data_IF_326485488592
#
_entry.id   IF_326485488592
#
_cell.length_a   1.000
_cell.length_b   1.000
_cell.length_c   1.000
_cell.angle_alpha   90.00
_cell.angle_beta   90.00
_cell.angle_gamma   90.00
#
_symmetry.space_group_name_H-M   'P 1'
#
loop_
_entity.id
_entity.type
_entity.pdbx_description
1 polymer ?
#
# COMPACT_ATOMS: atom_id res chain seq x y z
N UNK A 1 -51.80 -56.77 -10.54
CA UNK A 1 -50.94 -57.73 -9.99
C UNK A 1 -49.81 -57.99 -9.67
N UNK A 2 -49.00 -58.52 -9.17
CA UNK A 2 -49.44 -58.43 -7.15
C UNK A 2 -48.07 -57.80 -6.80
N UNK A 3 -47.50 -57.66 -5.49
CA UNK A 3 -48.50 -57.54 -4.25
C UNK A 3 -48.02 -57.48 -3.06
N UNK A 4 -49.38 -57.00 -1.98
CA UNK A 4 -49.32 -56.52 -0.77
C UNK A 4 -49.19 -57.64 0.13
N UNK A 5 -49.42 -58.46 1.45
CA UNK A 5 -49.13 -57.19 2.58
C UNK A 5 -47.95 -57.91 3.10
N UNK A 6 -47.48 -57.61 4.10
CA UNK A 6 -48.13 -57.56 5.59
C UNK A 6 -47.27 -56.84 6.89
N UNK A 7 -47.10 -56.07 8.05
CA UNK A 7 -48.39 -55.80 8.13
C UNK A 7 -49.08 -55.90 9.78
N UNK A 8 -49.81 -55.00 10.67
CA UNK A 8 -50.38 -55.12 11.99
C UNK A 8 -49.50 -54.38 12.95
N UNK A 9 -49.94 -53.85 13.84
CA UNK A 9 -51.34 -53.66 14.40
C UNK A 9 -52.07 -52.34 14.44
N UNK A 10 -53.49 -52.08 15.22
CA UNK A 10 -54.05 -51.03 15.33
C UNK A 10 -54.89 -51.45 16.81
N UNK A 11 -55.77 -50.57 17.43
CA UNK A 11 -55.93 -49.33 17.49
C UNK A 11 -55.56 -48.89 19.10
N UNK A 12 -56.29 -47.96 20.04
CA UNK A 12 -57.58 -47.05 19.81
C UNK A 12 -57.94 -45.83 20.95
N UNK A 13 -58.66 -45.31 21.09
CA UNK A 13 -58.90 -44.29 22.15
C UNK A 13 -57.86 -43.40 23.31
N UNK A 14 -58.48 -42.02 22.34
CA UNK A 14 -59.18 -41.07 23.11
C UNK A 14 -58.40 -40.61 24.51
N UNK A 15 -57.93 -38.86 24.57
CA UNK A 15 -58.27 -38.04 24.79
C UNK A 15 -58.55 -36.84 26.13
N UNK A 16 -57.69 -36.17 26.10
CA UNK A 16 -57.94 -34.79 26.63
C UNK A 16 -57.11 -34.79 28.34
N UNK A 17 -56.96 -32.82 28.55
CA UNK A 17 -56.92 -32.37 29.94
C UNK A 17 -55.67 -32.83 30.90
N UNK A 18 -54.60 -32.33 30.70
CA UNK A 18 -54.30 -31.41 31.65
C UNK A 18 -54.81 -31.83 33.39
N UNK A 19 -53.50 -31.95 34.13
CA UNK A 19 -53.67 -31.72 35.58
C UNK A 19 -52.16 -31.45 35.65
N UNK A 20 -51.78 -30.34 36.80
CA UNK A 20 -50.71 -30.31 37.54
C UNK A 20 -49.98 -29.97 38.33
N UNK A 21 -49.42 -31.19 38.93
CA UNK A 21 -49.47 -31.65 40.05
C UNK A 21 -47.60 -31.03 40.35
N UNK A 22 -47.63 -30.33 41.21
CA UNK A 22 -46.51 -30.01 42.18
C UNK A 22 -44.87 -29.96 41.93
N UNK A 23 -43.96 -29.51 41.97
CA UNK A 23 -42.52 -29.28 42.18
C UNK A 23 -42.40 -29.85 43.39
N UNK A 24 -41.46 -30.73 43.46
CA UNK A 24 -40.60 -31.48 44.63
C UNK A 24 -39.56 -29.92 44.96
N UNK A 25 -39.60 -29.74 46.43
CA UNK A 25 -39.00 -28.70 47.13
C UNK A 25 -37.29 -29.14 47.49
N UNK A 26 -36.45 -29.37 46.26
CA UNK A 26 -35.37 -29.87 46.21
C UNK A 26 -34.44 -29.23 47.48
N UNK A 27 -34.33 -29.39 48.76
CA UNK A 27 -33.32 -29.30 49.56
C UNK A 27 -32.00 -28.83 49.28
N UNK A 28 -31.58 -27.52 49.53
CA UNK A 28 -30.19 -27.04 48.98
C UNK A 28 -28.90 -27.87 49.41
N UNK A 29 -27.78 -27.89 48.52
CA UNK A 29 -26.83 -28.67 49.59
C UNK A 29 -26.23 -28.20 50.35
N UNK A 30 -25.57 -28.62 50.97
CA UNK A 30 -24.13 -28.06 52.31
C UNK A 30 -23.88 -27.01 51.95
N UNK A 31 -22.99 -26.83 50.68
CA UNK A 31 -22.18 -25.66 50.32
C UNK A 31 -22.86 -24.45 49.93
N UNK A 32 -24.58 -24.86 48.96
CA UNK A 32 -25.33 -23.80 49.21
C UNK A 32 -25.87 -23.02 50.45
N UNK A 33 -25.87 -23.73 51.37
CA UNK A 33 -26.48 -23.17 52.98
C UNK A 33 -25.39 -22.65 53.47
N UNK A 34 -24.07 -23.12 52.90
CA UNK A 34 -22.99 -22.26 53.43
C UNK A 34 -22.90 -20.72 52.67
N UNK A 35 -23.12 -20.70 51.54
CA UNK A 35 -23.08 -19.17 50.54
C UNK A 35 -24.18 -18.87 51.36
N UNK A 36 -25.12 -19.09 51.56
CA UNK A 36 -26.21 -18.65 52.33
C UNK A 36 -26.18 -17.52 54.21
N UNK A 37 -24.65 -18.61 54.39
CA UNK A 37 -24.27 -18.33 55.73
C UNK A 37 -23.24 -17.59 56.06
N UNK A 38 -22.38 -17.09 55.24
CA UNK A 38 -21.10 -16.01 55.08
C UNK A 38 -21.98 -14.46 54.84
N UNK A 39 -21.16 -13.68 56.09
CA UNK A 39 -21.77 -12.46 56.71
C UNK A 39 -21.19 -11.79 54.32
N UNK A 40 -22.51 -11.00 54.13
CA UNK A 40 -22.52 -10.14 52.51
C UNK A 40 -20.82 -9.77 52.60
N UNK A 41 -20.32 -8.96 53.38
CA UNK A 41 -19.32 -8.16 53.92
C UNK A 41 -17.29 -8.85 53.17
N UNK A 42 -18.02 -9.91 53.91
CA UNK A 42 -16.90 -11.19 53.61
C UNK A 42 -16.76 -12.16 52.13
N UNK A 43 -17.73 -11.75 51.82
CA UNK A 43 -17.80 -12.54 50.18
C UNK A 43 -16.98 -11.78 48.78
N UNK A 44 -15.92 -12.34 48.50
CA UNK A 44 -14.86 -12.05 47.47
C UNK A 44 -15.40 -11.47 46.25
N UNK A 45 -16.80 -12.19 45.53
CA UNK A 45 -17.36 -11.91 44.72
C UNK A 45 -18.86 -10.51 44.61
N UNK A 46 -18.80 -9.84 43.81
CA UNK A 46 -19.76 -8.98 44.01
C UNK A 46 -20.80 -9.83 44.35
N UNK A 47 -21.75 -8.59 45.60
CA UNK A 47 -22.65 -9.05 46.02
C UNK A 47 -23.64 -7.62 46.47
N UNK A 48 -24.83 -7.83 45.74
CA UNK A 48 -25.98 -6.55 45.66
C UNK A 48 -26.71 -7.32 46.29
N UNK A 49 -28.38 -5.98 46.94
CA UNK A 49 -29.29 -6.23 47.74
C UNK A 49 -30.43 -5.27 47.18
N UNK A 50 -31.34 -5.41 46.36
CA UNK A 50 -32.36 -5.04 46.02
C UNK A 50 -33.80 -5.19 45.90
N UNK A 51 -34.43 -3.76 46.64
CA UNK A 51 -35.71 -3.13 47.46
C UNK A 51 -36.79 -4.38 46.11
N UNK A 52 -37.84 -4.68 46.33
CA UNK A 52 -38.88 -4.82 45.92
C UNK A 52 -39.05 -3.19 44.38
N UNK A 53 -39.20 -2.46 45.18
CA UNK A 53 -38.86 -1.10 44.54
C UNK A 53 -38.14 -0.74 43.54
N UNK A 54 -36.46 -1.87 43.58
CA UNK A 54 -36.41 -1.39 42.88
C UNK A 54 -34.38 -0.34 43.27
N UNK A 55 -35.10 0.01 44.38
CA UNK A 55 -33.36 0.65 45.33
C UNK A 55 -32.49 -0.59 46.09
N UNK A 56 -30.84 -0.14 45.72
CA UNK A 56 -30.20 -0.62 45.93
C UNK A 56 -29.63 -0.57 47.73
N UNK A 57 -30.48 -1.55 48.69
CA UNK A 57 -30.52 -1.60 49.89
C UNK A 57 -28.85 -1.91 50.54
N UNK A 58 -28.43 -2.67 49.49
CA UNK A 58 -26.43 -2.91 50.01
C UNK A 58 -25.51 -3.40 49.09
N UNK A 59 -24.44 -3.28 49.04
CA UNK A 59 -23.48 -3.43 47.80
C UNK A 59 -22.23 -3.85 48.52
N UNK A 60 -21.71 -4.90 48.09
CA UNK A 60 -20.39 -4.88 48.91
C UNK A 60 -19.25 -4.35 48.11
N UNK A 61 -17.90 -4.09 48.61
CA UNK A 61 -16.89 -3.14 47.75
C UNK A 61 -16.18 -3.85 46.39
N UNK A 62 -16.78 -5.41 46.15
CA UNK A 62 -16.85 -6.03 45.01
C UNK A 62 -17.53 -5.79 43.43
N UNK A 63 -18.81 -5.07 44.28
CA UNK A 63 -19.55 -4.76 43.06
C UNK A 63 -19.65 -3.39 42.58
N UNK A 64 -18.32 -2.56 42.81
CA UNK A 64 -18.36 -1.30 42.48
C UNK A 64 -18.56 -1.01 40.82
N UNK A 65 -17.96 -2.09 40.19
CA UNK A 65 -17.88 -2.15 38.46
C UNK A 65 -19.61 -2.19 38.49
N UNK A 66 -20.07 -3.23 38.79
CA UNK A 66 -21.50 -3.49 38.58
C UNK A 66 -22.47 -2.05 38.68
N UNK A 67 -22.17 -1.35 39.75
CA UNK A 67 -23.07 -0.32 40.38
C UNK A 67 -22.43 0.69 39.41
N UNK A 68 -21.00 0.62 39.21
CA UNK A 68 -21.06 1.96 37.93
C UNK A 68 -21.64 1.69 36.80
N UNK A 69 -21.48 0.39 35.70
CA UNK A 69 -22.32 -0.31 34.83
C UNK A 69 -23.51 0.17 34.72
N UNK A 70 -24.43 0.13 35.79
CA UNK A 70 -26.19 0.20 36.19
C UNK A 70 -26.26 1.96 36.60
N UNK A 71 -25.40 2.19 36.63
CA UNK A 71 -25.62 4.24 37.03
C UNK A 71 -25.80 3.93 38.15
N UNK A 72 -25.79 3.46 39.16
CA UNK A 72 -26.50 4.27 40.79
C UNK A 72 -25.71 3.66 41.76
N UNK A 73 -25.81 3.99 43.10
CA UNK A 73 -24.95 4.24 44.21
C UNK A 73 -26.36 3.38 45.20
N UNK A 74 -25.46 2.95 46.92
CA UNK A 74 -26.37 2.15 47.23
C UNK A 74 -27.46 3.62 47.87
N UNK A 75 -28.83 3.16 48.17
CA UNK A 75 -29.82 3.95 48.06
C UNK A 75 -30.59 4.96 47.61
N UNK A 76 -29.98 4.44 45.59
CA UNK A 76 -30.75 4.62 44.26
C UNK A 76 -31.68 3.24 43.79
N UNK A 77 -32.53 3.63 43.00
CA UNK A 77 -33.37 2.79 41.73
C UNK A 77 -32.37 2.07 40.54
N UNK A 78 -32.48 1.25 40.95
CA UNK A 78 -31.57 0.42 39.42
C UNK A 78 -32.73 0.84 38.37
N UNK A 79 -32.44 0.91 37.39
CA UNK A 79 -33.62 0.88 35.89
C UNK A 79 -34.55 -0.22 35.69
N UNK A 80 -35.72 0.22 35.25
CA UNK A 80 -37.05 -0.77 35.82
C UNK A 80 -36.64 -1.52 34.53
N UNK A 81 -36.66 -1.41 33.83
CA UNK A 81 -36.21 -2.21 32.84
C UNK A 81 -35.01 -3.40 33.38
N UNK A 82 -34.10 -3.16 33.63
CA UNK A 82 -33.06 -4.06 34.01
C UNK A 82 -33.52 -4.56 35.52
N UNK A 83 -34.16 -4.23 36.30
CA UNK A 83 -35.21 -4.71 37.62
C UNK A 83 -35.76 -6.15 36.88
N UNK A 84 -36.75 -5.83 35.87
CA UNK A 84 -37.90 -6.51 35.18
C UNK A 84 -36.88 -7.95 34.61
N UNK A 85 -35.99 -7.45 33.85
CA UNK A 85 -34.84 -8.82 33.51
C UNK A 85 -34.33 -9.72 34.44
N UNK A 86 -34.05 -8.74 35.65
CA UNK A 86 -33.04 -9.15 36.92
C UNK A 86 -34.52 -10.69 37.58
N UNK A 87 -35.75 -10.24 37.76
CA UNK A 87 -36.58 -10.37 38.01
C UNK A 87 -37.14 -11.92 37.44
N UNK A 88 -36.76 -11.63 35.83
CA UNK A 88 -37.42 -13.30 34.96
C UNK A 88 -36.01 -13.92 35.49
N UNK A 89 -34.94 -13.69 35.04
CA UNK A 89 -33.55 -14.13 35.30
C UNK A 89 -33.51 -15.67 36.79
N UNK A 90 -34.40 -14.54 38.01
CA UNK A 90 -34.63 -14.78 39.50
C UNK A 90 -35.73 -16.51 39.51
N UNK A 91 -36.65 -16.08 38.55
CA UNK A 91 -37.77 -16.81 38.16
C UNK A 91 -37.79 -18.07 37.19
N UNK A 92 -36.84 -18.06 36.49
CA UNK A 92 -36.49 -19.29 35.60
C UNK A 92 -34.96 -20.06 35.94
N UNK A 93 -34.21 -19.00 36.95
CA UNK A 93 -33.02 -19.32 37.62
C UNK A 93 -32.01 -19.20 37.02
N UNK A 94 -32.11 -18.31 35.40
CA UNK A 94 -30.72 -18.36 34.68
C UNK A 94 -29.82 -17.18 35.42
N UNK A 95 -28.86 -16.93 34.06
CA UNK A 95 -28.27 -16.09 34.71
C UNK A 95 -28.08 -14.17 33.33
N UNK A 96 -28.06 -13.29 33.90
CA UNK A 96 -27.71 -12.32 32.70
C UNK A 96 -26.28 -11.62 33.20
N UNK A 97 -25.84 -11.27 31.56
CA UNK A 97 -24.27 -11.35 30.96
C UNK A 97 -24.68 -9.98 30.68
N UNK A 98 -23.53 -9.05 31.98
CA UNK A 98 -23.03 -7.67 32.10
C UNK A 98 -21.59 -7.04 31.75
N UNK A 99 -21.65 -6.68 30.84
CA UNK A 99 -20.10 -5.84 30.59
C UNK A 99 -19.87 -4.94 31.64
N UNK A 100 -19.02 -4.85 32.22
CA UNK A 100 -18.19 -3.71 33.20
C UNK A 100 -17.10 -3.47 32.91
N UNK A 101 -16.74 -2.61 32.09
CA UNK A 101 -15.38 -1.82 32.02
C UNK A 101 -14.80 -3.32 31.00
N UNK A 102 -13.38 -3.53 31.38
CA UNK A 102 -12.97 -4.96 31.00
C UNK A 102 -13.55 -6.14 31.71
N UNK A 103 -14.48 -6.29 32.08
CA UNK A 103 -14.60 -7.38 33.30
C UNK A 103 -15.96 -7.71 32.31
N UNK A 104 -16.09 -8.93 32.24
CA UNK A 104 -17.96 -9.09 32.14
C UNK A 104 -17.98 -10.42 33.62
N UNK A 105 -19.50 -9.92 33.99
CA UNK A 105 -19.98 -10.64 35.18
C UNK A 105 -20.88 -11.70 34.34
N UNK A 106 -21.67 -12.94 34.89
CA UNK A 106 -22.54 -13.34 34.92
C UNK A 106 -22.97 -13.20 36.08
N UNK A 107 -24.23 -12.58 36.66
CA UNK A 107 -24.89 -11.58 37.40
C UNK A 107 -25.73 -12.80 37.67
N UNK A 108 -26.39 -13.82 38.74
CA UNK A 108 -26.86 -14.24 39.25
C UNK A 108 -28.03 -14.09 40.16
N UNK A 109 -29.44 -13.37 39.72
CA UNK A 109 -30.27 -13.03 40.89
C UNK A 109 -31.12 -13.89 41.44
N UNK A 110 -31.50 -13.70 42.86
CA UNK A 110 -32.20 -14.67 43.62
C UNK A 110 -33.34 -13.93 44.53
N UNK A 111 -34.39 -13.93 44.39
CA UNK A 111 -35.69 -12.95 45.20
C UNK A 111 -36.06 -14.15 46.61
N UNK A 112 -35.69 -13.45 47.17
CA UNK A 112 -36.11 -13.79 48.77
C UNK A 112 -37.70 -13.47 49.21
N UNK A 113 -38.70 -13.64 48.45
CA UNK A 113 -40.39 -13.27 48.67
C UNK A 113 -40.36 -13.18 49.83
N UNK A 114 -40.03 -13.87 51.16
CA UNK A 114 -40.45 -13.81 52.53
C UNK A 114 -40.15 -12.50 53.14
N UNK A 115 -39.17 -11.89 52.25
CA UNK A 115 -37.75 -10.96 53.14
C UNK A 115 -38.11 -9.79 52.35
N UNK A 116 -38.61 -9.65 50.97
CA UNK A 116 -38.96 -8.35 50.19
C UNK A 116 -37.59 -8.10 49.46
N UNK A 117 -36.85 -8.63 48.80
CA UNK A 117 -35.99 -8.27 48.08
C UNK A 117 -35.42 -9.37 47.36
N UNK A 118 -34.18 -8.73 45.99
CA UNK A 118 -33.84 -9.23 45.37
C UNK A 118 -32.10 -9.32 45.61
N UNK A 119 -31.73 -10.50 46.03
CA UNK A 119 -30.19 -10.38 46.18
C UNK A 119 -29.97 -10.85 44.88
N UNK A 120 -28.48 -10.14 44.51
CA UNK A 120 -28.05 -10.26 43.03
C UNK A 120 -26.44 -10.78 43.17
N UNK A 121 -25.77 -11.70 42.74
CA UNK A 121 -24.68 -12.38 42.93
C UNK A 121 -23.63 -12.21 41.55
N UNK A 122 -22.43 -11.77 41.38
CA UNK A 122 -21.90 -11.48 40.38
C UNK A 122 -20.92 -12.91 40.27
N UNK A 123 -20.67 -13.36 39.28
CA UNK A 123 -19.68 -14.16 39.10
C UNK A 123 -18.14 -13.56 37.97
N UNK A 124 -17.28 -12.90 38.21
CA UNK A 124 -16.44 -12.46 37.15
C UNK A 124 -16.40 -14.22 35.94
N UNK A 125 -16.40 -13.89 34.71
CA UNK A 125 -16.64 -14.85 33.54
C UNK A 125 -16.07 -14.75 32.67
N UNK A 126 -14.86 -13.17 32.92
CA UNK A 126 -13.80 -12.94 31.57
C UNK A 126 -13.32 -13.61 31.11
N UNK A 127 -12.76 -14.52 32.10
CA UNK A 127 -10.93 -15.60 31.79
C UNK A 127 -12.35 -16.80 30.91
N UNK A 128 -13.57 -17.10 31.42
CA UNK A 128 -14.12 -18.06 30.85
C UNK A 128 -14.89 -17.90 29.67
N UNK A 129 -14.79 -16.77 29.21
CA UNK A 129 -16.04 -16.55 27.98
C UNK A 129 -14.61 -16.46 26.91
N UNK A 130 -12.87 -15.88 27.25
CA UNK A 130 -11.58 -15.86 26.62
C UNK A 130 -11.67 -17.03 25.91
N UNK A 131 -11.63 -18.09 26.88
CA UNK A 131 -11.31 -20.03 27.15
C UNK A 131 -12.33 -19.93 25.90
N UNK A 132 -13.46 -19.90 25.47
CA UNK A 132 -14.89 -20.08 24.53
C UNK A 132 -14.44 -20.39 22.93
N UNK A 133 -13.47 -20.83 22.60
CA UNK A 133 -12.87 -20.89 21.57
C UNK A 133 -12.12 -22.15 21.32
N UNK A 134 -12.50 -23.56 21.29
CA UNK A 134 -11.63 -24.74 21.22
C UNK A 134 -9.96 -24.43 20.31
N UNK A 135 -9.27 -24.60 20.91
CA UNK A 135 -7.80 -24.41 20.33
C UNK A 135 -7.36 -24.98 19.52
N UNK A 136 -7.85 -26.46 19.62
CA UNK A 136 -7.51 -27.59 19.46
C UNK A 136 -8.70 -28.00 18.60
N UNK A 137 -9.68 -27.20 18.21
CA UNK A 137 -10.90 -27.57 16.73
C UNK A 137 -10.26 -26.07 15.68
N UNK A 138 -9.58 -25.00 16.01
CA UNK A 138 -9.31 -24.56 15.32
C UNK A 138 -8.46 -24.78 13.54
N UNK A 139 -8.92 -24.33 12.33
CA UNK A 139 -7.98 -24.94 11.54
C UNK A 139 -7.11 -24.13 10.76
N UNK A 140 -7.12 -22.85 11.39
CA UNK A 140 -5.59 -22.06 11.29
C UNK A 140 -4.32 -22.20 12.54
N UNK A 141 -3.72 -21.64 12.48
CA UNK A 141 -2.58 -22.30 13.53
C UNK A 141 -2.80 -21.08 14.67
N UNK A 142 -2.75 -21.90 15.91
CA UNK A 142 -2.58 -21.37 16.87
C UNK A 142 -1.95 -21.51 18.24
N UNK A 143 -0.71 -21.29 18.72
CA UNK A 143 -0.12 -21.40 20.01
C UNK A 143 0.09 -20.35 20.54
N UNK A 144 0.55 -21.35 21.67
CA UNK A 144 1.05 -20.09 22.59
C UNK A 144 2.57 -20.09 23.05
N UNK A 145 3.01 -18.94 23.90
CA UNK A 145 4.41 -18.43 24.32
C UNK A 145 4.47 -17.82 26.11
N UNK A 146 5.13 -18.51 26.82
CA UNK A 146 5.31 -16.99 27.59
C UNK A 146 6.46 -16.15 27.45
N UNK A 147 6.44 -15.32 28.75
CA UNK A 147 7.11 -14.26 28.61
C UNK A 147 8.71 -14.27 28.11
N UNK A 148 9.10 -15.72 28.36
CA UNK A 148 10.67 -15.70 28.11
C UNK A 148 11.01 -16.82 26.40
N UNK A 149 9.76 -16.55 26.13
CA UNK A 149 9.80 -16.64 24.39
C UNK A 149 9.44 -18.33 24.10
N UNK A 150 9.07 -19.19 25.53
CA UNK A 150 9.08 -20.40 25.15
C UNK A 150 8.11 -21.01 24.67
N UNK A 151 7.75 -21.86 23.53
CA UNK A 151 6.72 -22.25 22.73
C UNK A 151 5.89 -23.38 23.95
N UNK A 152 5.31 -23.02 24.69
CA UNK A 152 3.86 -24.06 25.51
C UNK A 152 3.38 -24.84 25.32
N UNK A 153 2.09 -24.07 24.29
CA UNK A 153 1.43 -24.96 23.32
C UNK A 153 1.56 -24.67 22.09
N UNK A 154 1.18 -25.76 21.11
CA UNK A 154 0.74 -25.73 19.78
C UNK A 154 -0.45 -26.27 19.13
N UNK A 155 -1.65 -25.80 18.08
CA UNK A 155 -2.51 -26.90 17.62
C UNK A 155 -1.59 -27.47 16.39
N UNK A 156 -2.54 -28.75 15.98
CA UNK A 156 -2.64 -29.35 14.57
C UNK A 156 -1.95 -28.57 13.85
N UNK A 157 -2.31 -27.10 13.19
CA UNK A 157 -2.52 -26.59 12.32
C UNK A 157 -1.54 -25.63 12.54
N UNK A 158 -0.51 -25.31 13.68
CA UNK A 158 0.58 -24.68 13.74
C UNK A 158 1.88 -25.25 13.61
N UNK A 159 2.06 -26.60 13.27
CA UNK A 159 3.14 -27.62 12.93
C UNK A 159 4.08 -27.41 11.88
N UNK A 160 3.42 -27.23 10.47
CA UNK A 160 4.46 -26.55 9.66
C UNK A 160 5.00 -25.33 9.83
N UNK A 161 4.07 -24.28 9.89
CA UNK A 161 4.71 -22.72 10.39
C UNK A 161 6.19 -23.26 11.75
N UNK A 162 5.66 -23.70 13.03
CA UNK A 162 6.70 -23.99 13.55
C UNK A 162 7.77 -25.34 13.26
N UNK A 163 7.41 -26.00 12.99
CA UNK A 163 8.68 -26.79 11.95
C UNK A 163 9.91 -25.76 10.81
N UNK A 164 9.15 -25.27 9.94
CA UNK A 164 9.67 -24.08 9.36
C UNK A 164 10.44 -23.06 9.82
N UNK A 165 9.80 -22.26 11.17
CA UNK A 165 10.79 -21.66 12.38
C UNK A 165 11.62 -22.30 13.31
N UNK A 166 11.73 -23.86 13.11
CA UNK A 166 13.23 -24.65 13.05
C UNK A 166 12.73 -24.25 14.94
N UNK A 167 11.27 -24.27 15.33
CA UNK A 167 11.10 -24.39 16.45
C UNK A 167 10.53 -26.01 17.26
N UNK A 168 9.92 -25.84 18.55
CA UNK A 168 9.42 -27.25 19.07
C UNK A 168 8.75 -27.12 19.97
N UNK A 169 7.74 -27.32 20.65
CA UNK A 169 6.81 -27.32 22.14
C UNK A 169 7.64 -27.41 23.17
N UNK A 170 8.08 -26.45 23.95
CA UNK A 170 9.49 -26.72 25.05
C UNK A 170 10.50 -26.03 24.76
N UNK A 171 10.09 -25.85 23.55
CA UNK A 171 11.51 -24.56 22.93
C UNK A 171 11.35 -23.23 22.92
N UNK A 172 12.72 -22.65 22.59
CA UNK A 172 12.31 -20.90 22.89
C UNK A 172 12.16 -20.61 20.97
N UNK A 173 10.98 -19.66 20.87
CA UNK A 173 11.73 -19.22 19.24
C UNK A 173 12.43 -18.39 19.17
N UNK A 174 12.82 -18.09 18.11
CA UNK A 174 13.96 -17.00 17.16
C UNK A 174 13.73 -15.91 17.63
N UNK A 175 14.79 -15.05 18.21
CA UNK A 175 14.46 -13.76 19.32
C UNK A 175 13.94 -13.00 18.10
N UNK A 176 14.12 -13.03 16.77
CA UNK A 176 13.52 -12.07 15.67
C UNK A 176 12.13 -11.94 15.52
N UNK A 177 11.62 -13.15 15.91
CA UNK A 177 10.01 -13.26 15.85
C UNK A 177 9.46 -12.83 17.29
N UNK A 178 10.24 -13.16 18.30
CA UNK A 178 9.80 -13.42 19.86
C UNK A 178 9.99 -11.90 19.94
N UNK A 179 11.37 -10.58 19.61
CA UNK A 179 11.07 -9.74 20.14
C UNK A 179 9.95 -9.12 19.50
N UNK A 180 9.89 -9.13 17.87
CA UNK A 180 8.31 -8.39 17.21
C UNK A 180 7.22 -8.99 17.82
N UNK A 181 6.83 -9.97 18.27
CA UNK A 181 5.91 -10.44 18.87
C UNK A 181 5.21 -9.70 20.30
N UNK A 182 6.42 -9.22 20.74
CA UNK A 182 6.36 -8.51 22.31
C UNK A 182 6.45 -7.16 21.61
N UNK A 183 6.54 -6.68 20.78
CA UNK A 183 6.54 -5.58 20.00
C UNK A 183 5.06 -4.74 19.89
N UNK A 184 4.89 -6.19 19.24
CA UNK A 184 2.99 -5.78 18.50
C UNK A 184 2.18 -5.83 19.91
N UNK A 185 2.59 -6.54 21.24
CA UNK A 185 1.21 -6.85 21.76
C UNK A 185 1.49 -5.77 22.98
N UNK A 186 2.88 -5.03 23.01
CA UNK A 186 3.05 -3.81 23.99
C UNK A 186 2.44 -2.33 23.34
N UNK A 187 2.42 -2.39 21.71
CA UNK A 187 1.78 -1.17 21.02
C UNK A 187 0.11 -1.50 21.28
N UNK A 188 -0.15 -2.43 21.68
CA UNK A 188 -2.13 -2.63 22.07
C UNK A 188 -2.93 -2.61 20.83
N UNK A 189 -2.55 -2.76 19.29
CA UNK A 189 -2.87 -2.40 18.29
C UNK A 189 -3.69 -3.46 17.22
N UNK A 190 -3.27 -4.71 17.57
CA UNK A 190 -3.97 -5.69 17.18
C UNK A 190 -2.97 -5.74 15.79
N UNK A 191 -1.73 -5.25 15.82
CA UNK A 191 -0.69 -5.72 15.10
C UNK A 191 -0.34 -6.90 14.13
N UNK A 192 -0.63 -7.14 13.02
CA UNK A 192 0.19 -8.50 12.08
C UNK A 192 1.31 -8.21 11.64
N UNK A 193 1.73 -9.92 12.42
CA UNK A 193 3.07 -9.96 11.80
C UNK A 193 3.63 -10.79 10.92
N UNK A 194 3.75 -10.28 9.85
CA UNK A 194 3.95 -11.22 8.30
C UNK A 194 5.27 -12.11 8.28
N UNK A 195 5.38 -13.21 7.41
CA UNK A 195 6.56 -13.83 7.58
C UNK A 195 6.22 -15.04 6.66
N UNK A 196 7.29 -15.58 6.08
CA UNK A 196 7.23 -16.67 5.14
C UNK A 196 7.88 -17.92 5.86
N UNK A 197 7.03 -18.96 5.72
CA UNK A 197 7.79 -20.49 6.70
C UNK A 197 6.99 -21.65 5.67
N UNK A 198 8.27 -22.43 5.40
CA UNK A 198 8.28 -23.71 4.18
C UNK A 198 7.63 -23.32 3.05
N UNK A 199 7.46 -22.16 2.76
CA UNK A 199 7.06 -21.69 1.63
C UNK A 199 5.78 -21.15 1.14
N UNK A 200 5.07 -20.94 2.78
CA UNK A 200 3.75 -20.03 2.57
C UNK A 200 3.73 -18.89 3.29
N UNK A 201 2.99 -18.02 3.21
CA UNK A 201 3.20 -16.90 4.06
C UNK A 201 1.74 -16.69 5.08
N UNK A 202 2.65 -16.05 6.22
CA UNK A 202 1.61 -16.14 7.52
C UNK A 202 1.25 -14.79 8.05
N UNK A 203 0.12 -14.68 8.00
CA UNK A 203 0.16 -13.34 8.98
C UNK A 203 0.01 -13.59 10.66
N UNK A 204 0.87 -13.77 11.52
CA UNK A 204 0.63 -13.75 13.05
C UNK A 204 -0.10 -12.46 14.05
N UNK A 205 -0.91 -12.61 14.62
CA UNK A 205 -1.74 -11.86 15.55
C UNK A 205 -1.10 -12.51 16.91
N UNK A 206 -0.51 -11.72 17.67
CA UNK A 206 0.09 -12.18 19.44
C UNK A 206 -1.26 -11.23 20.36
N UNK A 207 -1.59 -12.06 20.71
CA UNK A 207 -2.63 -11.73 22.26
C UNK A 207 -2.18 -11.56 23.26
N UNK A 208 -2.27 -11.01 24.41
CA UNK A 208 -1.80 -11.40 25.79
C UNK A 208 -3.01 -11.57 26.35
N UNK A 209 -2.71 -12.66 27.11
CA UNK A 209 -3.46 -13.36 28.17
C UNK A 209 -2.99 -13.05 29.84
N UNK A 210 -3.01 -11.76 30.32
CA UNK A 210 -2.35 -11.77 31.95
C UNK A 210 -3.02 -12.37 32.84
N UNK A 211 -4.05 -12.92 32.65
CA UNK A 211 -4.70 -13.79 33.90
C UNK A 211 -3.44 -15.56 34.04
N UNK A 212 -3.03 -15.79 32.97
CA UNK A 212 -1.97 -16.99 32.80
C UNK A 212 -0.63 -16.68 32.20
N UNK A 213 -0.30 -15.83 32.30
CA UNK A 213 1.12 -15.72 32.17
C UNK A 213 1.79 -15.90 30.57
N UNK A 214 0.81 -15.93 29.83
CA UNK A 214 1.12 -16.33 28.62
C UNK A 214 0.74 -15.79 27.26
N UNK A 215 1.41 -15.65 25.89
CA UNK A 215 0.41 -14.85 24.69
C UNK A 215 0.29 -16.00 23.68
N UNK A 216 -1.24 -15.84 23.69
CA UNK A 216 -1.90 -16.42 22.39
C UNK A 216 -1.49 -15.90 21.07
N UNK A 217 -1.01 -16.70 20.11
CA UNK A 217 -0.43 -15.96 18.74
C UNK A 217 -1.55 -16.86 17.77
N UNK A 218 -2.08 -16.47 17.21
CA UNK A 218 -2.80 -16.57 15.88
C UNK A 218 -2.57 -16.40 14.61
N UNK A 219 -2.10 -17.36 14.01
CA UNK A 219 -1.79 -18.01 12.33
C UNK A 219 -2.92 -17.47 11.63
N UNK A 220 -2.66 -16.48 10.17
CA UNK A 220 -3.34 -17.29 9.51
C UNK A 220 -3.13 -17.24 8.01
N UNK A 221 -2.76 -18.01 7.51
CA UNK A 221 -2.31 -18.47 6.15
C UNK A 221 -2.89 -17.58 5.15
N UNK A 222 -2.15 -16.75 4.68
CA UNK A 222 -2.28 -15.72 3.85
C UNK A 222 -1.51 -15.77 1.95
N UNK A 223 -0.81 -17.08 2.05
CA UNK A 223 -0.30 -17.23 0.68
C UNK A 223 -0.91 -16.99 -0.36
N UNK A 224 -2.32 -17.15 -0.27
CA UNK A 224 -3.03 -17.47 -2.09
C UNK A 224 -3.23 -15.93 -1.73
N UNK A 225 -3.65 -14.70 -1.22
CA UNK A 225 -3.40 -13.54 -0.70
C UNK A 225 -2.91 -12.41 -1.61
N UNK A 226 -1.37 -12.75 -1.23
CA UNK A 226 -0.28 -12.49 -1.87
C UNK A 226 0.27 -12.75 -2.85
N UNK A 227 0.49 -14.36 -3.11
CA UNK A 227 0.08 -15.21 -4.46
C UNK A 227 -0.80 -13.55 -5.51
N UNK A 228 -1.88 -13.64 -4.93
CA UNK A 228 -2.92 -13.05 -5.84
C UNK A 228 -2.62 -11.27 -6.50
N UNK A 229 -2.03 -10.38 -4.94
CA UNK A 229 -1.62 -9.25 -5.01
C UNK A 229 -0.44 -8.96 -5.54
N UNK A 230 0.79 -10.18 -5.69
CA UNK A 230 1.70 -10.05 -6.64
C UNK A 230 1.39 -10.28 -7.83
N UNK A 231 0.49 -11.02 -8.29
CA UNK A 231 -0.20 -11.38 -9.59
C UNK A 231 -0.44 -10.06 -10.33
N UNK A 232 -1.60 -9.20 -9.23
CA UNK A 232 -2.25 -7.84 -9.80
C UNK A 232 -0.89 -7.10 -9.82
N UNK A 233 -0.77 -6.73 -9.25
CA UNK A 233 0.91 -5.28 -8.80
C UNK A 233 1.96 -5.97 -10.69
N UNK A 234 1.77 -7.47 -10.60
CA UNK A 234 2.53 -7.51 -11.83
C UNK A 234 1.95 -6.99 -13.18
N UNK A 235 0.50 -7.61 -13.14
CA UNK A 235 -0.20 -7.36 -14.44
C UNK A 235 -0.36 -5.76 -14.47
N UNK A 236 -0.34 -4.77 -13.24
CA UNK A 236 -0.83 -3.42 -13.30
C UNK A 236 0.71 -2.68 -14.47
N UNK A 237 1.84 -3.51 -13.62
CA UNK A 237 3.07 -2.81 -14.36
C UNK A 237 3.18 -3.54 -15.89
N UNK A 238 2.93 -4.15 -15.72
CA UNK A 238 3.15 -4.97 -17.55
C UNK A 238 1.98 -4.52 -18.17
N UNK A 239 0.85 -3.73 -17.74
CA UNK A 239 -0.18 -3.02 -18.48
C UNK A 239 0.16 -1.42 -18.57
N UNK A 240 1.32 -0.51 -16.88
CA UNK A 240 1.85 0.60 -17.41
C UNK A 240 2.72 0.56 -18.20
N UNK A 241 3.78 -0.35 -18.65
CA UNK A 241 4.57 -0.46 -19.68
C UNK A 241 4.09 -0.68 -20.78
N UNK A 242 2.76 -0.22 -21.19
CA UNK A 242 1.91 -0.10 -22.37
C UNK A 242 1.18 0.61 -22.75
N UNK A 243 0.60 1.60 -21.85
CA UNK A 243 -0.56 2.48 -21.53
C UNK A 243 -0.02 3.51 -20.40
N UNK A 244 -0.61 4.55 -20.75
CA UNK A 244 -0.01 5.67 -19.07
C UNK A 244 -1.52 5.43 -18.67
N UNK A 245 -0.95 6.00 -17.35
CA UNK A 245 -2.22 5.17 -16.33
C UNK A 245 -3.51 5.66 -16.42
N UNK A 246 -3.82 6.83 -16.58
CA UNK A 246 -4.92 7.27 -16.79
C UNK A 246 -5.97 6.74 -18.01
N UNK A 247 -4.94 6.26 -19.30
CA UNK A 247 -5.63 5.61 -20.24
C UNK A 247 -5.94 4.17 -20.19
N UNK A 248 -5.01 3.59 -19.35
CA UNK A 248 -5.66 2.27 -18.57
C UNK A 248 -6.26 1.82 -17.77
N UNK A 249 -7.24 3.43 -17.02
CA UNK A 249 -8.12 3.68 -16.30
C UNK A 249 -9.40 4.28 -16.70
N UNK A 250 -8.96 4.68 -18.01
CA UNK A 250 -10.38 5.03 -18.83
C UNK A 250 -10.97 3.47 -19.57
N UNK A 251 -9.87 2.47 -20.13
CA UNK A 251 -10.31 1.32 -20.72
C UNK A 251 -10.40 0.65 -19.50
N UNK A 252 -10.36 0.52 -18.20
CA UNK A 252 -10.51 -0.18 -17.32
C UNK A 252 -12.34 0.17 -16.77
N UNK A 253 -12.37 1.41 -17.03
CA UNK A 253 -13.89 1.64 -16.79
C UNK A 253 -14.45 1.96 -17.79
N UNK A 254 -14.65 0.77 -19.11
CA UNK A 254 -15.21 -0.02 -20.05
C UNK A 254 -15.18 0.93 -21.50
N UNK A 255 -14.44 2.23 -21.49
CA UNK A 255 -14.31 3.36 -22.75
C UNK A 255 -13.58 2.59 -23.48
N UNK A 256 -14.78 2.84 -24.96
CA UNK A 256 -13.76 1.51 -25.71
C UNK A 256 -13.18 2.33 -27.75
N UNK A 257 -13.63 3.77 -26.73
CA UNK A 257 -12.64 4.79 -27.87
C UNK A 257 -12.03 6.04 -26.89
N UNK A 258 -10.91 5.71 -26.91
CA UNK A 258 -10.30 7.20 -26.16
C UNK A 258 -9.52 7.68 -27.55
N UNK A 259 -9.97 8.96 -27.70
CA UNK A 259 -9.59 9.82 -28.48
C UNK A 259 -9.64 11.12 -28.04
N UNK A 260 -8.31 11.71 -27.81
CA UNK A 260 -8.35 12.78 -26.69
C UNK A 260 -7.64 14.10 -27.92
N UNK A 261 -8.14 15.11 -27.72
CA UNK A 261 -7.21 16.44 -28.34
C UNK A 261 -6.63 17.59 -27.62
N UNK A 262 -5.16 17.51 -27.92
CA UNK A 262 -4.44 18.55 -27.11
C UNK A 262 -4.11 19.30 -28.17
N UNK A 263 -4.10 20.53 -27.54
CA UNK A 263 -4.65 22.09 -28.60
C UNK A 263 -3.15 22.39 -28.71
N UNK A 264 -1.66 21.99 -27.74
CA UNK A 264 -0.66 22.29 -27.66
C UNK A 264 0.26 21.21 -26.84
N UNK A 265 1.11 21.13 -27.85
CA UNK A 265 2.12 20.22 -27.86
C UNK A 265 4.06 20.64 -28.48
N UNK A 266 4.87 19.96 -27.83
CA UNK A 266 6.23 19.86 -28.41
C UNK A 266 6.55 18.15 -28.63
N UNK A 267 6.98 18.30 -30.08
CA UNK A 267 6.99 16.61 -30.42
C UNK A 267 8.97 16.89 -30.69
N UNK A 268 9.56 15.67 -30.18
CA UNK A 268 11.24 15.38 -30.72
C UNK A 268 10.79 14.06 -31.58
N UNK A 269 11.57 14.37 -32.61
CA UNK A 269 11.90 12.76 -33.26
C UNK A 269 13.61 12.98 -33.27
N UNK A 270 14.11 11.92 -33.06
CA UNK A 270 15.49 11.49 -33.29
C UNK A 270 15.91 10.25 -34.10
N UNK A 271 16.75 10.34 -35.17
CA UNK A 271 16.82 9.05 -35.96
C UNK A 271 18.68 9.18 -36.27
N UNK A 272 18.93 7.77 -36.41
CA UNK A 272 20.02 7.21 -36.90
C UNK A 272 20.69 7.64 -38.10
N UNK A 273 21.63 8.13 -38.20
CA UNK A 273 22.25 8.93 -39.55
C UNK A 273 22.77 7.11 -40.32
N UNK A 274 22.28 7.05 -40.81
CA UNK A 274 22.75 5.65 -41.79
C UNK A 274 22.84 4.05 -41.44
N UNK A 275 21.38 4.40 -40.40
CA UNK A 275 21.09 2.89 -40.11
C UNK A 275 20.99 1.84 -41.09
N UNK A 276 20.43 2.02 -42.24
CA UNK A 276 20.28 0.84 -42.93
C UNK A 276 21.57 0.22 -43.61
N UNK A 277 22.49 1.05 -43.42
CA UNK A 277 24.30 0.70 -44.41
C UNK A 277 24.69 0.04 -42.79
N UNK A 278 24.44 0.21 -41.74
CA UNK A 278 25.08 0.23 -39.99
C UNK A 278 24.43 -1.79 -39.77
N UNK A 279 23.09 -1.61 -40.27
CA UNK A 279 22.78 -2.69 -39.79
C UNK A 279 22.54 -3.80 -40.67
N UNK A 280 23.39 -3.36 -42.00
CA UNK A 280 23.36 -4.58 -42.89
C UNK A 280 24.72 -5.17 -42.83
N UNK A 281 25.79 -3.98 -41.65
CA UNK A 281 26.73 -4.99 -41.84
C UNK A 281 26.94 -5.37 -40.30
N UNK A 282 25.81 -5.34 -39.50
CA UNK A 282 26.00 -6.19 -37.97
C UNK A 282 24.92 -7.51 -38.31
N UNK A 283 25.13 -8.44 -37.21
CA UNK A 283 24.20 -9.47 -36.80
C UNK A 283 23.19 -8.85 -36.17
N UNK A 284 21.93 -9.41 -35.96
CA UNK A 284 20.72 -9.23 -35.45
C UNK A 284 21.08 -9.12 -33.55
N UNK A 285 21.91 -9.75 -33.38
CA UNK A 285 21.98 -9.19 -32.10
C UNK A 285 22.98 -8.19 -31.45
N UNK A 286 24.33 -7.93 -32.28
CA UNK A 286 24.77 -6.74 -31.84
C UNK A 286 23.53 -5.65 -32.38
N UNK A 287 23.13 -5.53 -33.22
CA UNK A 287 22.36 -4.51 -33.73
C UNK A 287 20.69 -4.33 -32.88
N UNK A 288 20.59 -5.07 -31.96
CA UNK A 288 19.07 -5.01 -30.79
C UNK A 288 20.36 -4.54 -29.70
N UNK A 289 21.78 -4.87 -29.64
CA UNK A 289 22.23 -4.40 -28.04
C UNK A 289 22.81 -2.87 -28.69
N UNK A 290 23.07 -2.55 -29.38
CA UNK A 290 23.36 -1.35 -29.89
C UNK A 290 22.08 -0.19 -29.56
N UNK A 291 21.11 -0.29 -30.34
CA UNK A 291 19.82 -0.22 -29.82
C UNK A 291 18.88 0.17 -28.85
N UNK A 292 19.48 -1.16 -28.02
CA UNK A 292 18.77 -1.08 -26.33
C UNK A 292 20.26 -0.21 -25.79
N UNK A 293 21.38 -0.33 -26.20
CA UNK A 293 22.25 0.46 -25.21
C UNK A 293 22.05 1.87 -25.52
N UNK A 294 21.68 2.62 -26.63
CA UNK A 294 21.12 3.91 -26.80
C UNK A 294 19.96 4.53 -26.51
N UNK A 295 18.99 3.17 -26.72
CA UNK A 295 17.79 3.67 -25.93
C UNK A 295 17.11 3.91 -24.54
N UNK A 296 18.01 3.04 -23.79
CA UNK A 296 18.12 2.87 -22.64
C UNK A 296 18.75 4.13 -22.13
N UNK A 297 19.37 5.28 -22.40
CA UNK A 297 20.10 6.33 -21.98
C UNK A 297 18.81 7.46 -22.59
N UNK A 298 18.64 6.85 -23.59
CA UNK A 298 17.07 8.37 -24.00
C UNK A 298 15.77 8.40 -22.87
N UNK A 299 15.75 6.62 -22.48
CA UNK A 299 14.61 6.47 -21.54
C UNK A 299 15.02 7.04 -20.36
N UNK A 300 15.75 6.59 -19.97
CA UNK A 300 16.45 7.52 -18.60
C UNK A 300 16.67 9.10 -18.62
N UNK A 301 16.81 9.76 -19.34
CA UNK A 301 16.56 11.28 -20.07
C UNK A 301 15.45 11.60 -20.14
N UNK A 302 14.52 10.65 -20.82
CA UNK A 302 13.18 11.53 -21.11
C UNK A 302 12.63 11.57 -19.65
N UNK A 303 12.51 10.63 -18.80
CA UNK A 303 12.24 10.31 -16.96
C UNK A 303 12.60 11.73 -16.51
N UNK A 304 13.63 12.21 -16.69
CA UNK A 304 14.82 12.98 -16.26
C UNK A 304 14.53 14.09 -16.58
N UNK A 305 13.98 14.54 -17.48
CA UNK A 305 13.19 16.07 -17.55
C UNK A 305 11.54 15.67 -17.52
N UNK A 306 10.75 14.68 -17.60
CA UNK A 306 8.94 14.52 -16.87
C UNK A 306 8.53 14.17 -18.33
N UNK A 307 8.77 13.83 -19.47
CA UNK A 307 8.54 13.91 -20.77
C UNK A 307 7.77 12.28 -20.99
N UNK A 308 7.15 12.28 -22.41
CA UNK A 308 6.73 11.11 -22.40
C UNK A 308 7.41 10.33 -23.83
N UNK A 309 7.76 9.57 -23.80
CA UNK A 309 8.14 8.44 -25.03
C UNK A 309 6.56 8.18 -25.41
N UNK A 310 6.88 8.16 -26.66
CA UNK A 310 5.83 7.71 -27.46
C UNK A 310 5.70 6.87 -27.92
N UNK A 311 6.68 5.97 -28.55
CA UNK A 311 6.93 4.53 -29.15
C UNK A 311 8.70 5.34 -29.80
N UNK A 312 9.05 4.31 -30.46
CA UNK A 312 10.20 3.71 -31.31
C UNK A 312 9.63 3.71 -32.46
N UNK A 313 10.40 3.75 -34.09
CA UNK A 313 9.54 3.57 -35.52
C UNK A 313 10.74 3.13 -36.12
N UNK A 314 10.93 1.38 -36.04
CA UNK A 314 12.79 1.31 -35.60
C UNK A 314 13.55 2.07 -35.52
N UNK A 315 14.43 3.09 -36.19
CA UNK A 315 15.43 3.24 -35.37
C UNK A 315 15.20 5.05 -34.97
N UNK A 316 14.06 5.52 -35.41
CA UNK A 316 13.42 6.93 -34.82
C UNK A 316 13.25 6.38 -33.38
N UNK A 317 13.08 7.52 -32.26
CA UNK A 317 12.69 7.66 -31.48
C UNK A 317 12.28 8.83 -31.13
N UNK A 318 10.79 8.79 -30.57
CA UNK A 318 9.70 9.93 -30.59
C UNK A 318 8.72 9.78 -29.23
N UNK A 319 8.98 11.40 -28.58
CA UNK A 319 8.92 11.84 -27.24
C UNK A 319 7.74 13.05 -27.93
N UNK A 320 7.17 13.19 -26.55
CA UNK A 320 6.05 14.05 -26.90
C UNK A 320 6.12 15.21 -25.34
N UNK A 321 6.06 16.31 -24.87
CA UNK A 321 5.58 17.11 -24.04
C UNK A 321 4.65 17.88 -24.01
N UNK A 322 3.45 18.33 -23.03
CA UNK A 322 2.24 18.67 -23.01
C UNK A 322 0.89 17.72 -22.94
N UNK A 323 1.17 16.03 -22.66
CA UNK A 323 0.55 15.76 -22.80
C UNK A 323 -0.56 14.79 -21.50
N UNK A 324 0.37 14.94 -20.54
CA UNK A 324 -0.09 14.53 -19.43
C UNK A 324 0.10 15.56 -18.29
N UNK A 325 0.58 16.35 -18.76
CA UNK A 325 0.90 17.96 -17.96
C UNK A 325 0.70 19.38 -18.62
N UNK A 326 -0.55 19.93 -18.47
CA UNK A 326 -0.19 21.41 -19.00
C UNK A 326 0.88 22.23 -18.99
N UNK A 327 1.66 21.64 -18.00
CA UNK A 327 2.81 23.21 -18.06
C UNK A 327 3.44 23.56 -19.10
N UNK A 328 3.36 25.23 -19.39
CA UNK A 328 3.92 25.60 -20.38
C UNK A 328 5.13 25.69 -20.93
N UNK A 329 6.18 25.31 -20.12
CA UNK A 329 7.38 24.76 -19.94
C UNK A 329 7.40 23.67 -20.96
N UNK A 330 6.91 22.42 -21.48
CA UNK A 330 6.75 21.44 -22.40
C UNK A 330 7.57 21.93 -23.75
N UNK A 331 8.05 22.67 -23.86
CA UNK A 331 8.78 23.26 -24.71
C UNK A 331 10.44 23.38 -24.87
N UNK A 332 10.39 24.26 -23.69
CA UNK A 332 11.39 24.23 -23.39
C UNK A 332 12.16 22.53 -22.20
N UNK A 333 11.56 22.30 -21.57
CA UNK A 333 12.23 20.43 -21.16
C UNK A 333 12.29 19.66 -22.51
N UNK A 334 11.63 19.52 -23.75
CA UNK A 334 11.77 18.65 -25.10
C UNK A 334 13.08 19.54 -25.42
N UNK A 335 13.23 20.80 -25.71
CA UNK A 335 14.69 21.85 -25.98
C UNK A 335 16.18 20.98 -25.22
N UNK A 336 15.75 21.43 -23.67
CA UNK A 336 16.83 20.58 -22.89
C UNK A 336 16.94 19.24 -23.08
N UNK A 337 16.22 18.49 -23.15
CA UNK A 337 15.73 16.55 -23.32
C UNK A 337 17.18 16.85 -24.85
N UNK A 338 16.81 17.75 -25.90
CA UNK A 338 17.51 17.45 -27.32
C UNK A 338 18.73 17.28 -26.86
N UNK A 339 19.54 19.22 -26.44
CA UNK A 339 20.76 19.23 -25.68
C UNK A 339 21.37 18.66 -25.21
N UNK A 340 20.72 17.82 -24.11
CA UNK A 340 21.21 16.59 -23.09
C UNK A 340 21.75 15.56 -24.53
N UNK A 341 20.51 14.90 -24.73
CA UNK A 341 20.30 13.73 -26.05
C UNK A 341 21.95 14.13 -26.56
N UNK A 342 22.10 15.01 -27.41
CA UNK A 342 22.97 15.23 -28.60
C UNK A 342 25.02 15.09 -27.49
N UNK A 343 24.55 16.40 -26.28
CA UNK A 343 26.01 16.14 -25.22
C UNK A 343 26.26 14.33 -24.62
N UNK A 344 25.18 13.49 -24.76
CA UNK A 344 25.28 12.09 -24.40
C UNK A 344 25.99 11.29 -25.16
N UNK A 345 25.10 11.64 -26.40
CA UNK A 345 25.77 10.60 -28.15
C UNK A 345 27.17 10.94 -28.00
N UNK A 346 27.36 12.27 -27.97
CA UNK A 346 28.71 12.52 -28.25
C UNK A 346 29.96 12.08 -27.28
N UNK A 347 29.31 12.07 -26.12
CA UNK A 347 30.24 10.78 -24.99
C UNK A 347 30.13 9.38 -25.11
N UNK A 348 28.66 9.15 -25.53
CA UNK A 348 28.83 7.42 -26.09
C UNK A 348 30.01 7.03 -27.33
N UNK A 349 29.93 7.97 -28.00
CA UNK A 349 30.44 7.82 -29.87
C UNK A 349 32.55 7.59 -29.02
N UNK A 350 32.75 8.61 -28.44
CA UNK A 350 33.98 8.91 -27.81
C UNK A 350 34.58 7.85 -27.17
N UNK A 351 33.34 7.27 -26.19
CA UNK A 351 33.82 6.26 -25.49
C UNK A 351 33.94 4.67 -26.38
N UNK A 352 32.62 4.57 -26.82
CA UNK A 352 32.44 3.11 -27.51
C UNK A 352 32.92 3.51 -29.01
N UNK A 353 33.17 4.39 -29.66
CA UNK A 353 33.32 4.33 -31.02
C UNK A 353 32.27 3.72 -32.29
N UNK A 354 30.92 3.85 -31.88
CA UNK A 354 29.72 3.16 -32.69
C UNK A 354 29.82 4.41 -33.61
N UNK A 355 30.30 5.37 -33.85
CA UNK A 355 30.45 6.22 -35.17
C UNK A 355 28.56 6.62 -35.26
N UNK A 356 27.80 6.69 -34.21
CA UNK A 356 26.30 6.48 -34.30
C UNK A 356 26.21 8.23 -34.43
N UNK A 357 25.82 9.13 -35.68
CA UNK A 357 25.20 9.96 -35.69
C UNK A 357 23.73 10.24 -35.59
N UNK A 358 22.67 11.45 -34.78
CA UNK A 358 21.82 11.23 -34.86
C UNK A 358 20.98 12.95 -35.72
N UNK A 359 20.56 12.46 -36.44
CA UNK A 359 19.65 13.85 -36.72
C UNK A 359 18.26 13.91 -35.62
N UNK A 360 17.91 15.20 -35.21
CA UNK A 360 16.76 15.68 -34.14
C UNK A 360 15.62 16.37 -34.40
N UNK A 361 14.83 16.25 -34.64
CA UNK A 361 13.92 17.65 -35.16
C UNK A 361 12.56 17.47 -34.19
N UNK A 362 12.88 19.06 -33.72
CA UNK A 362 11.37 19.57 -32.87
C UNK A 362 10.45 20.27 -33.78
N UNK A 363 8.85 20.08 -33.29
CA UNK A 363 7.94 21.06 -33.43
C UNK A 363 7.06 21.02 -32.44
N UNK A 364 6.22 21.99 -32.35
CA UNK A 364 4.93 22.06 -31.76
C UNK A 364 3.70 22.53 -31.97
N UNK A 365 2.58 22.52 -31.49
CA UNK A 365 1.08 22.82 -31.86
C UNK A 365 0.56 21.63 -31.47
N UNK A 366 -1.00 21.79 -32.48
CA UNK A 366 -1.93 20.59 -31.83
C UNK A 366 -2.03 18.95 -32.41
N UNK A 367 -2.30 18.20 -31.54
CA UNK A 367 -2.04 16.65 -32.17
C UNK A 367 -3.74 16.30 -31.47
N UNK A 368 -3.80 14.68 -31.92
CA UNK A 368 -5.29 13.87 -31.48
C UNK A 368 -4.18 12.61 -31.09
N UNK A 369 -4.54 12.51 -29.64
CA UNK A 369 -3.57 11.01 -28.97
C UNK A 369 -4.88 9.87 -29.15
N UNK A 370 -4.62 8.73 -28.89
CA UNK A 370 -6.05 8.03 -28.42
C UNK A 370 -4.99 6.56 -28.65
N UNK A 371 -6.05 5.67 -28.48
CA UNK A 371 -6.19 4.48 -28.60
C UNK A 371 -6.33 3.34 -29.55
N UNK A 372 -6.05 3.19 -30.27
CA UNK A 372 -6.00 1.98 -31.84
C UNK A 372 -5.50 0.54 -31.44
N UNK A 373 -6.66 -0.34 -31.79
CA UNK A 373 -6.50 -1.63 -31.65
C UNK A 373 -7.37 -2.08 -30.69
N UNK A 374 -7.70 -3.58 -30.67
CA UNK A 374 -8.73 -4.22 -29.40
C UNK A 374 -8.16 -5.69 -29.61
N UNK A 375 -6.92 -6.10 -29.68
CA UNK A 375 -5.97 -6.89 -29.30
C UNK A 375 -5.15 -7.04 -29.43
N UNK A 376 -3.92 -5.81 -29.76
CA UNK A 376 -2.75 -4.92 -28.99
C UNK A 376 -3.04 -3.63 -29.20
N UNK A 377 -3.39 -2.99 -28.03
CA UNK A 377 -3.84 -1.39 -27.92
C UNK A 377 -2.38 -0.89 -27.81
N UNK A 378 -2.54 0.24 -28.92
CA UNK A 378 -1.35 1.30 -28.96
C UNK A 378 -2.06 2.20 -28.57
N UNK A 379 -1.24 2.87 -27.57
CA UNK A 379 -1.84 4.50 -27.51
C UNK A 379 -0.45 5.44 -28.20
N UNK A 380 -0.88 6.11 -29.10
CA UNK A 380 -0.41 6.73 -30.25
C UNK A 380 -0.84 8.37 -30.50
N UNK A 381 -0.22 9.38 -30.89
CA UNK A 381 -0.85 10.36 -31.74
C UNK A 381 -0.50 10.66 -32.82
N UNK A 382 -1.15 11.59 -33.34
CA UNK A 382 -1.98 12.01 -35.05
C UNK A 382 -2.01 13.34 -35.15
N UNK A 383 -1.32 13.87 -36.14
CA UNK A 383 -1.60 15.15 -36.68
C UNK A 383 -0.63 16.13 -37.77
N UNK A 384 -0.85 17.14 -38.01
CA UNK A 384 0.42 17.73 -38.67
C UNK A 384 1.41 18.21 -38.02
N UNK A 385 1.20 18.74 -36.45
CA UNK A 385 2.52 18.76 -35.94
C UNK A 385 3.50 17.68 -35.97
N UNK A 386 2.81 16.26 -35.85
CA UNK A 386 3.60 15.29 -35.71
C UNK A 386 4.43 15.18 -37.52
N UNK A 387 3.24 15.01 -38.07
CA UNK A 387 4.46 15.09 -39.52
C UNK A 387 5.02 15.88 -39.69
N UNK A 388 5.42 17.32 -39.01
CA UNK A 388 5.98 18.49 -39.57
C UNK A 388 7.22 18.15 -38.10
N UNK A 389 6.87 17.54 -37.24
CA UNK A 389 8.16 17.08 -36.37
C UNK A 389 9.54 15.99 -37.13
N UNK A 390 8.69 15.06 -37.15
CA UNK A 390 8.86 14.12 -38.70
C UNK A 390 9.55 14.72 -39.07
N UNK A 391 9.63 15.63 -39.87
CA UNK A 391 9.83 16.51 -41.12
C UNK A 391 10.79 17.31 -40.55
N UNK A 392 11.71 17.60 -39.51
CA UNK A 392 11.95 18.78 -39.12
C UNK A 392 13.67 17.95 -38.48
N UNK A 393 12.93 16.53 -38.45
CA UNK A 393 14.22 15.17 -38.35
C UNK A 393 14.80 15.34 -39.66
N UNK A 394 13.87 14.36 -40.40
CA UNK A 394 14.47 13.39 -42.02
C UNK A 394 14.50 14.55 -43.15
N UNK A 395 14.52 15.85 -42.95
CA UNK A 395 15.22 16.61 -43.94
C UNK A 395 16.43 17.84 -42.64
N UNK A 396 16.71 17.07 -41.55
CA UNK A 396 17.42 17.68 -40.87
C UNK A 396 18.77 17.98 -41.38
N UNK A 397 20.49 18.19 -40.59
CA UNK A 397 21.64 17.52 -40.29
C UNK A 397 22.12 16.84 -39.59
N UNK A 398 22.74 15.74 -39.85
CA UNK A 398 23.71 14.76 -38.61
C UNK A 398 24.70 15.88 -37.67
N UNK A 399 24.09 15.33 -36.27
CA UNK A 399 24.92 16.47 -34.84
C UNK A 399 23.98 17.72 -35.31
N UNK A 400 22.56 17.61 -35.52
CA UNK A 400 22.28 19.02 -35.23
C UNK A 400 21.03 19.05 -34.88
N UNK A 401 20.32 19.74 -34.10
CA UNK A 401 19.51 19.75 -33.49
C UNK A 401 18.53 20.90 -34.40
N UNK A 402 17.12 20.27 -35.25
CA UNK A 402 16.23 21.08 -35.68
C UNK A 402 15.39 21.27 -35.38
N UNK A 403 14.96 23.06 -35.28
CA UNK A 403 13.68 23.12 -34.55
C UNK A 403 12.53 24.25 -35.99
N UNK A 404 11.37 23.79 -35.88
CA UNK A 404 10.25 24.79 -36.77
C UNK A 404 10.37 26.29 -36.14
N UNK A 405 9.87 27.22 -36.97
CA UNK A 405 9.52 29.03 -36.59
C UNK A 405 8.41 28.44 -35.18
N UNK A 406 7.55 27.93 -34.73
CA UNK A 406 6.86 27.79 -33.85
C UNK A 406 7.51 27.09 -32.76
N UNK A 407 8.56 26.47 -32.57
CA UNK A 407 9.71 26.19 -31.41
C UNK A 407 10.50 27.59 -31.51
N UNK A 408 11.02 28.26 -32.54
CA UNK A 408 12.07 29.50 -32.48
C UNK A 408 11.58 30.35 -31.75
N UNK A 409 9.85 30.87 -32.00
CA UNK A 409 9.48 31.94 -31.15
C UNK A 409 8.85 31.64 -29.57
N UNK A 410 9.06 30.54 -29.22
CA UNK A 410 9.44 30.02 -27.97
C UNK A 410 10.37 30.47 -26.98
N UNK A 411 11.67 29.95 -27.61
CA UNK A 411 12.71 29.25 -27.39
C UNK A 411 13.64 30.51 -27.46
N UNK A 412 13.23 31.45 -28.14
CA UNK A 412 14.04 32.39 -28.47
C UNK A 412 14.92 33.57 -27.41
N UNK A 413 13.75 33.66 -26.13
CA UNK A 413 14.05 34.87 -25.53
C UNK A 413 15.32 34.06 -24.41
N UNK A 414 15.16 32.77 -24.43
CA UNK A 414 16.24 32.28 -23.59
C UNK A 414 17.46 31.13 -24.07
N UNK A 415 17.14 30.50 -25.11
CA UNK A 415 17.99 29.43 -25.63
C UNK A 415 18.79 29.97 -26.53
N UNK A 416 19.92 29.45 -27.35
CA UNK A 416 20.41 29.97 -28.63
C UNK A 416 20.65 29.40 -29.67
N UNK A 417 19.47 29.80 -30.91
CA UNK A 417 19.27 29.76 -32.19
C UNK A 417 19.71 30.15 -33.19
N UNK A 418 20.31 29.44 -34.22
CA UNK A 418 21.46 29.89 -35.73
C UNK A 418 19.90 29.30 -36.20
N UNK A 419 19.89 30.42 -37.45
CA UNK A 419 18.96 30.05 -38.60
C UNK A 419 19.74 29.14 -39.76
N UNK A 420 18.74 28.39 -39.89
CA UNK A 420 19.18 27.66 -41.56
C UNK A 420 18.96 28.25 -42.29
N UNK A 421 17.99 28.98 -42.61
CA UNK A 421 16.65 29.27 -43.74
C UNK A 421 15.71 28.63 -44.10
N UNK A 422 15.40 28.47 -45.30
CA UNK A 422 14.40 28.25 -45.89
C UNK A 422 14.66 26.50 -46.02
N UNK A 423 13.22 25.56 -45.82
CA UNK A 423 13.49 23.89 -46.24
C UNK A 423 12.11 23.97 -47.17
N UNK A 424 12.22 23.03 -47.97
CA UNK A 424 10.94 22.74 -49.13
C UNK A 424 10.28 21.15 -48.09
N UNK A 425 9.52 21.49 -47.55
CA UNK A 425 8.67 20.56 -46.95
C UNK A 425 7.45 20.28 -47.81
N UNK A 426 7.50 18.87 -48.08
CA UNK A 426 6.28 18.07 -48.70
C UNK A 426 5.12 18.23 -47.97
N UNK A 427 3.85 19.12 -48.73
CA UNK A 427 2.68 19.90 -48.66
C UNK A 427 2.72 20.93 -48.05
N UNK A 428 3.87 21.47 -47.49
CA UNK A 428 4.04 22.99 -46.80
C UNK A 428 4.92 23.99 -47.49
N UNK A 429 5.28 23.34 -48.64
CA UNK A 429 6.44 24.61 -49.45
C UNK A 429 7.70 24.68 -48.32
N UNK A 430 8.33 26.43 -49.36
CA UNK A 430 9.47 26.56 -48.29
C UNK A 430 9.05 27.08 -47.07
N UNK A 431 9.61 26.68 -45.72
CA UNK A 431 9.66 27.10 -44.41
C UNK A 431 10.87 27.60 -43.71
N UNK A 432 10.72 28.83 -43.04
CA UNK A 432 12.29 28.50 -41.97
C UNK A 432 12.30 27.53 -41.39
N UNK A 433 13.22 27.60 -40.98
CA UNK A 433 13.73 26.30 -40.36
C UNK A 433 15.28 26.79 -39.40
N UNK A 434 15.57 26.56 -37.90
CA UNK A 434 17.06 27.25 -37.26
C UNK A 434 17.12 25.66 -36.69
N UNK A 435 18.82 25.53 -35.95
CA UNK A 435 19.05 24.57 -35.57
C UNK A 435 19.27 25.56 -33.67
N UNK A 436 18.64 24.41 -33.08
CA UNK A 436 19.04 24.81 -31.39
C UNK A 436 20.68 24.31 -31.22
N UNK A 437 21.31 25.34 -30.64
CA UNK A 437 22.63 25.31 -30.30
C UNK A 437 23.16 25.16 -28.63
N UNK A 438 22.49 25.79 -27.93
CA UNK A 438 23.04 25.84 -26.69
C UNK A 438 21.47 26.44 -25.61
N UNK A 439 21.31 26.21 -24.34
CA UNK A 439 20.43 25.97 -23.49
C UNK A 439 20.29 27.21 -22.64
N UNK A 440 19.27 27.81 -21.75
CA UNK A 440 19.30 28.75 -21.09
C UNK A 440 20.21 29.86 -20.51
N UNK A 441 21.48 28.75 -19.80
CA UNK A 441 22.29 29.59 -19.94
C UNK A 441 23.41 30.05 -20.72
N UNK A 442 23.65 29.55 -21.72
CA UNK A 442 24.18 29.88 -22.52
C UNK A 442 24.28 30.97 -23.01
N UNK A 443 23.54 31.74 -23.40
CA UNK A 443 22.96 33.40 -23.46
C UNK A 443 23.74 34.29 -23.16
N UNK A 444 23.90 34.07 -21.52
CA UNK A 444 24.63 35.04 -20.78
C UNK A 444 26.09 35.08 -21.07
N UNK A 445 26.84 34.58 -21.99
CA UNK A 445 28.16 34.79 -21.83
C UNK A 445 28.52 35.78 -22.87
N UNK A 446 27.92 36.39 -24.00
CA UNK A 446 28.38 36.85 -25.78
C UNK A 446 27.79 38.24 -25.24
N UNK A 447 27.89 38.72 -23.81
CA UNK A 447 27.48 40.31 -24.53
C UNK A 447 28.15 40.89 -22.68
N UNK A 448 29.69 40.82 -23.02
CA UNK A 448 30.56 41.83 -22.27
C UNK A 448 31.17 42.23 -23.62
N UNK A 449 31.63 43.35 -24.04
CA UNK A 449 32.57 44.07 -24.83
C UNK A 449 34.23 44.22 -24.21
N UNK A 450 34.76 43.80 -24.45
CA UNK A 450 36.28 43.68 -23.90
C UNK A 450 36.95 45.34 -23.58
N UNK A 451 36.65 45.55 -22.48
CA UNK A 451 37.09 47.28 -21.63
C UNK A 451 38.49 47.28 -21.94
N UNK A 452 39.09 48.06 -22.70
CA UNK A 452 40.40 47.68 -22.88
C UNK A 452 41.09 48.41 -21.63
N UNK A 453 41.85 47.45 -20.74
CA UNK A 453 42.65 48.16 -19.68
C UNK A 453 43.94 49.22 -20.09
N UNK A 454 43.54 50.27 -19.86
CA UNK A 454 44.73 51.61 -19.47
C UNK A 454 45.37 51.02 -18.30
N UNK A 455 46.67 50.75 -18.01
CA UNK A 455 47.26 50.34 -16.84
C UNK A 455 48.40 51.27 -16.62
N UNK A 456 48.79 52.11 -16.08
CA UNK A 456 49.62 53.14 -15.93
C UNK A 456 49.76 53.22 -14.21
N UNK A 457 50.84 52.85 -13.62
CA UNK A 457 51.03 53.78 -12.35
C UNK A 457 51.46 53.18 -10.76
N UNK A 458 52.74 52.69 -10.80
CA UNK A 458 53.36 52.61 -9.55
C UNK A 458 53.18 51.89 -8.58
N UNK A 459 54.09 50.82 -7.50
CA UNK A 459 55.00 50.30 -6.57
C UNK A 459 54.09 49.26 -5.43
N UNK A 460 54.54 48.85 -5.18
CA UNK A 460 55.60 48.57 -3.65
C UNK A 460 56.18 47.34 -3.92
N UNK A 461 57.28 46.96 -3.52
CA UNK A 461 57.85 47.06 -1.84
C UNK A 461 57.22 45.85 -1.37
N UNK A 462 57.84 44.88 -1.55
CA UNK A 462 58.89 44.34 -0.67
C UNK A 462 58.56 44.07 0.70
N UNK A 463 58.54 42.36 0.83
CA UNK A 463 58.89 42.00 2.25
C UNK A 463 59.19 40.23 1.76
N UNK A 464 60.10 39.67 2.05
CA UNK A 464 59.91 38.49 2.84
C UNK A 464 59.97 38.17 3.75
N UNK A 465 60.34 36.83 4.89
CA UNK A 465 60.79 35.99 3.92
C UNK A 465 59.79 34.74 4.51
N UNK A 466 60.00 33.43 3.32
CA UNK A 466 60.91 32.18 3.49
C UNK A 466 61.10 31.44 5.03
N UNK A 467 60.43 30.37 5.28
CA UNK A 467 60.79 29.44 6.10
C UNK A 467 60.67 28.09 5.32
N UNK A 468 62.39 27.55 5.63
CA UNK A 468 62.90 26.09 4.96
C UNK A 468 63.82 25.46 5.74
N UNK A 469 63.29 24.44 6.25
CA UNK A 469 64.24 24.16 7.75
C UNK A 469 65.09 22.73 7.23
N UNK A 470 66.91 22.14 8.09
CA UNK A 470 66.97 20.96 7.87
C UNK A 470 67.13 20.44 6.74
N UNK A 471 68.21 19.62 6.64
CA UNK A 471 69.89 19.34 7.59
C UNK A 471 70.89 18.54 6.70
N UNK A 472 71.82 18.34 7.09
CA UNK A 472 72.62 16.94 7.21
C UNK A 472 73.30 16.70 6.17
N UNK A 473 74.44 17.68 6.15
CA UNK A 473 76.16 16.75 5.84
C UNK A 473 76.35 15.67 5.45
N UNK A 474 77.25 16.32 4.39
CA UNK A 474 78.91 15.45 4.26
C UNK A 474 79.68 16.44 3.31
#
# INVERSE_FOLDING_TARGET
>A
MPRRPSGLDRPIHRARSDDAGAPEVRALTSDQVQAISRFPDENPNPVLRIGLDGTVLYANPAAGPILETLAVTVGQAVAPSWLASARSAAADGSNLDLVAGHQTFAIRPVEIVELGFLNVYGTDITAQRAIVKFPDQNPHPVFRIDWDGKLVYANLASYELIEGLGCSVGRTLGRDLFDRLIEAVRAGTGERIELTSLGRDYALLPVDVPEFGFINVYGTDITADNELRRLHRENQRLLLNILPEAIAERLRGGETLIADRFDDVTLLFADIVGFTAMSSSMSPQELVTVLNEVFTVFDDLVEQHGLEKVKTIGDAYMVIGGLLDDSKDHTARVADLALDLAARLDAIDAASRLGVQFRIGINCGPVVAGVIGTKKFIYDVWGDTVNLAARMESLGVPGRIQVSGAVEERLRASYQLEARGLIEVKGKGSLPTWFLVGGPNSARSASRPASRGSGNGRRSADTGPVIGADDARR
#
